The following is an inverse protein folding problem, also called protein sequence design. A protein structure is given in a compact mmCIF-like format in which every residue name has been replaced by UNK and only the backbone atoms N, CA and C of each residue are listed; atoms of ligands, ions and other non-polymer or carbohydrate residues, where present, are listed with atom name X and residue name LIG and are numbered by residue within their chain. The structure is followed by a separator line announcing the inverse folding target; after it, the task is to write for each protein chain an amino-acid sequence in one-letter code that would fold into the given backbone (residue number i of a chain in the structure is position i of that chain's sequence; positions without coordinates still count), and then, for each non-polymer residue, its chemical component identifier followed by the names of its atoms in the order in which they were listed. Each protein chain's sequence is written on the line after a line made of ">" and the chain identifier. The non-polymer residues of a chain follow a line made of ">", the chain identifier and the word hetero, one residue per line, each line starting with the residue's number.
data_IF_060105994713
#
_entry.id   IF_060105994713
#
_cell.length_a   1.000
_cell.length_b   1.000
_cell.length_c   1.000
_cell.angle_alpha   90.00
_cell.angle_beta   90.00
_cell.angle_gamma   90.00
#
_symmetry.space_group_name_H-M   'P 1'
#
loop_
_entity.id
_entity.type
_entity.pdbx_description
1 polymer ?
#
# COMPACT_ATOMS: atom_id res chain seq x y z
N UNK A 1 31.48 -46.05 -7.24
CA UNK A 1 30.75 -44.87 -6.31
C UNK A 1 30.63 -44.05 -6.64
N UNK A 2 29.42 -43.44 -6.57
CA UNK A 2 28.79 -41.88 -6.71
C UNK A 2 28.33 -41.17 -5.14
N UNK A 3 28.94 -40.66 -5.24
CA UNK A 3 28.41 -39.40 -3.96
C UNK A 3 27.10 -38.86 -3.87
N UNK A 4 26.43 -39.05 -3.49
CA UNK A 4 25.13 -38.33 -2.48
C UNK A 4 25.67 -36.69 -1.71
N UNK A 5 25.32 -35.80 -2.98
CA UNK A 5 25.57 -34.67 -2.16
C UNK A 5 23.95 -34.90 -1.20
N UNK A 6 23.83 -34.22 -0.01
CA UNK A 6 22.75 -34.22 0.57
C UNK A 6 21.80 -32.83 -0.37
N UNK A 7 20.85 -32.94 -0.58
CA UNK A 7 19.82 -31.82 -0.82
C UNK A 7 19.82 -31.12 0.06
N UNK A 8 20.16 -29.68 -0.37
CA UNK A 8 20.01 -28.32 0.31
C UNK A 8 18.68 -28.40 0.85
N UNK A 9 17.81 -28.19 1.82
CA UNK A 9 16.79 -28.00 2.58
C UNK A 9 15.98 -26.70 1.69
N UNK A 10 15.12 -26.73 0.34
CA UNK A 10 14.43 -25.57 -0.34
C UNK A 10 13.69 -24.89 -0.03
N UNK A 11 14.54 -23.24 0.04
CA UNK A 11 14.00 -22.21 0.68
C UNK A 11 12.46 -22.23 0.14
N UNK A 12 11.91 -22.72 0.28
CA UNK A 12 10.07 -22.72 -0.45
C UNK A 12 9.37 -22.94 0.96
N UNK A 13 10.07 -21.33 1.65
CA UNK A 13 8.70 -21.02 2.55
C UNK A 13 7.51 -20.41 1.58
N UNK A 14 6.60 -20.89 1.36
CA UNK A 14 5.58 -20.56 1.13
C UNK A 14 5.06 -18.93 1.38
N UNK A 15 5.88 -18.20 0.84
CA UNK A 15 5.27 -16.54 1.40
C UNK A 15 3.97 -16.44 0.75
N UNK A 16 3.28 -17.07 1.75
CA UNK A 16 2.07 -16.23 1.91
C UNK A 16 1.98 -15.14 2.54
N UNK A 17 1.71 -13.86 1.06
CA UNK A 17 1.63 -12.45 0.86
C UNK A 17 0.42 -12.06 2.05
N UNK A 18 0.96 -11.75 3.33
CA UNK A 18 -0.36 -11.63 4.60
C UNK A 18 -0.89 -10.73 3.97
N UNK A 19 -0.29 -9.75 3.14
CA UNK A 19 -1.17 -8.54 2.22
C UNK A 19 -2.52 -8.65 1.83
N UNK A 20 -2.18 -9.97 1.21
CA UNK A 20 -3.82 -10.38 0.39
C UNK A 20 -4.48 -10.85 1.13
N UNK A 21 -4.42 -11.07 2.65
CA UNK A 21 -5.32 -12.09 3.60
C UNK A 21 -6.86 -10.84 3.90
N UNK A 22 -7.85 -11.21 4.22
CA UNK A 22 -8.73 -10.97 4.92
C UNK A 22 -8.39 -10.57 6.14
N UNK A 23 -8.88 -9.08 6.44
CA UNK A 23 -8.32 -7.96 7.81
C UNK A 23 -9.83 -8.59 8.98
N UNK A 24 -9.67 -8.89 9.83
CA UNK A 24 -10.44 -9.74 10.86
C UNK A 24 -10.58 -8.27 11.51
N UNK A 25 -11.21 -7.96 12.26
CA UNK A 25 -12.34 -7.04 12.95
C UNK A 25 -12.26 -5.33 12.52
N UNK A 26 -11.78 -5.48 11.27
CA UNK A 26 -11.27 -4.02 10.12
C UNK A 26 -12.37 -2.96 10.81
N UNK A 27 -12.12 -1.51 11.09
CA UNK A 27 -13.04 -0.65 11.07
C UNK A 27 -13.03 0.39 10.48
N UNK A 28 -13.60 0.89 9.80
CA UNK A 28 -13.33 2.44 8.85
C UNK A 28 -12.61 3.34 9.66
N UNK A 29 -13.36 3.27 10.51
CA UNK A 29 -12.89 4.49 11.65
C UNK A 29 -11.20 4.62 11.71
N UNK A 30 -10.73 3.26 11.52
CA UNK A 30 -9.13 3.12 11.97
C UNK A 30 -8.58 3.27 10.67
N UNK A 31 -9.13 2.68 9.72
CA UNK A 31 -8.75 3.09 8.05
C UNK A 31 -8.66 4.60 7.90
N UNK A 32 -9.67 5.31 8.51
CA UNK A 32 -9.94 6.51 8.15
C UNK A 32 -8.71 7.47 8.61
N UNK A 33 -8.27 6.89 9.81
CA UNK A 33 -7.32 7.72 10.37
C UNK A 33 -6.12 7.36 10.38
N UNK A 34 -5.73 6.37 9.86
CA UNK A 34 -4.71 5.52 8.65
C UNK A 34 -4.41 6.10 7.62
N UNK A 35 -5.40 6.49 6.51
CA UNK A 35 -5.41 6.74 5.66
C UNK A 35 -4.96 8.68 5.86
N UNK A 36 -5.56 9.40 6.72
CA UNK A 36 -4.98 10.27 7.19
C UNK A 36 -3.04 10.70 7.26
N UNK A 37 -3.10 9.60 8.20
CA UNK A 37 -1.32 9.35 8.06
C UNK A 37 -0.20 9.03 6.97
N UNK A 38 -1.42 8.15 5.74
CA UNK A 38 -0.80 8.16 4.75
C UNK A 38 -0.74 8.99 3.54
N UNK A 39 -1.36 9.55 3.93
CA UNK A 39 -1.88 11.13 3.00
C UNK A 39 -0.87 12.29 3.25
N UNK A 40 -0.33 12.38 4.43
CA UNK A 40 1.07 13.00 5.25
C UNK A 40 2.33 12.65 4.24
N UNK A 41 2.15 11.38 4.54
CA UNK A 41 3.88 10.88 4.00
C UNK A 41 3.60 10.65 2.37
N UNK A 42 2.21 10.56 1.82
CA UNK A 42 2.32 10.41 0.43
C UNK A 42 2.52 12.24 -0.37
N UNK A 43 2.37 13.07 0.51
CA UNK A 43 2.07 14.91 0.22
C UNK A 43 4.32 14.60 0.14
N UNK A 44 4.55 14.25 1.13
CA UNK A 44 6.32 14.55 1.36
C UNK A 44 6.98 13.96 0.76
N UNK A 45 6.64 12.78 0.34
CA UNK A 45 6.84 11.90 -0.95
C UNK A 45 6.82 12.50 -2.36
N UNK A 46 4.96 13.01 -2.59
CA UNK A 46 5.01 13.61 -4.05
C UNK A 46 6.07 14.95 -4.16
N UNK A 47 6.37 16.04 -2.96
CA UNK A 47 7.15 16.74 -2.92
C UNK A 47 8.37 16.29 -3.00
N UNK A 48 9.05 15.26 -2.59
CA UNK A 48 9.99 15.26 -2.80
C UNK A 48 10.43 14.36 -4.12
N UNK A 49 10.00 13.48 -5.00
CA UNK A 49 9.40 13.51 -6.27
C UNK A 49 9.67 14.53 -7.02
N UNK A 50 9.02 15.40 -6.91
CA UNK A 50 8.67 16.70 -7.55
C UNK A 50 10.38 17.39 -7.85
N UNK A 51 10.92 17.60 -6.49
CA UNK A 51 12.34 18.00 -6.34
C UNK A 51 13.39 17.15 -7.11
N UNK A 52 13.34 15.88 -6.91
CA UNK A 52 14.55 14.85 -7.29
C UNK A 52 14.53 14.54 -8.78
N UNK A 53 13.30 14.18 -9.31
CA UNK A 53 12.74 13.87 -10.32
C UNK A 53 11.86 14.59 -11.30
N UNK A 54 11.54 15.85 -11.01
CA UNK A 54 10.39 16.44 -11.52
C UNK A 54 9.46 15.82 -12.09
N UNK A 55 9.11 14.63 -11.67
CA UNK A 55 8.09 13.69 -11.45
C UNK A 55 7.25 13.50 -10.20
N UNK A 56 6.05 13.95 -9.26
CA UNK A 56 5.36 14.45 -8.63
C UNK A 56 4.46 15.64 -8.42
N UNK A 57 3.91 15.58 -7.58
CA UNK A 57 3.68 17.00 -6.83
C UNK A 57 1.78 16.70 -6.62
N UNK A 58 0.81 17.08 -7.08
CA UNK A 58 -0.28 17.41 -6.21
C UNK A 58 -1.58 16.10 -5.82
N UNK A 59 -1.02 15.95 -4.21
CA UNK A 59 -2.08 15.21 -3.63
C UNK A 59 -3.50 15.84 -3.53
N UNK A 60 -4.46 15.31 -4.00
CA UNK A 60 -5.96 15.95 -3.70
C UNK A 60 -6.13 15.35 -2.55
N UNK A 61 -7.48 15.62 -2.30
CA UNK A 61 -8.40 15.42 -0.70
C UNK A 61 -9.23 13.53 -1.08
N UNK A 62 -8.72 12.71 -0.34
CA UNK A 62 -9.14 11.50 -0.44
C UNK A 62 -10.69 11.45 -0.76
N UNK A 63 -11.38 10.94 -1.63
CA UNK A 63 -13.01 10.42 -1.87
C UNK A 63 -13.12 9.14 -1.75
N UNK A 64 -14.16 8.96 -0.45
CA UNK A 64 -14.82 7.93 0.20
C UNK A 64 -15.11 6.92 -0.88
N UNK A 65 -14.92 6.04 -1.43
CA UNK A 65 -15.27 4.95 -2.38
C UNK A 65 -15.77 3.63 -1.42
N UNK A 66 -17.01 3.15 -0.95
CA UNK A 66 -17.74 1.80 -0.35
C UNK A 66 -17.83 1.15 -1.49
N UNK A 67 -18.11 1.36 -2.54
CA UNK A 67 -17.92 -0.07 -3.99
C UNK A 67 -16.63 -0.60 -3.78
N UNK A 68 -15.37 -0.51 -3.50
CA UNK A 68 -14.11 -0.91 -3.63
C UNK A 68 -14.01 -1.62 -2.29
N UNK A 69 -14.73 -1.19 -1.32
CA UNK A 69 -14.19 -2.08 -0.09
C UNK A 69 -14.48 -3.66 -0.24
N UNK A 70 -13.34 -4.43 0.17
CA UNK A 70 -13.42 -5.79 -0.05
C UNK A 70 -12.38 -6.28 1.80
N UNK A 71 -12.49 -7.42 1.94
CA UNK A 71 -11.49 -7.80 2.79
C UNK A 71 -11.10 -7.47 3.88
N UNK A 72 -11.77 -6.72 4.98
CA UNK A 72 -11.56 -5.51 5.70
C UNK A 72 -10.39 -4.64 5.18
N UNK A 73 -11.06 -4.18 4.12
CA UNK A 73 -9.86 -2.96 3.77
C UNK A 73 -11.10 -1.84 2.91
N UNK A 74 -11.16 -0.53 3.15
CA UNK A 74 -11.93 0.25 3.07
C UNK A 74 -11.44 1.35 1.68
N UNK A 75 -11.89 1.43 0.56
CA UNK A 75 -11.60 2.11 -0.39
C UNK A 75 -11.79 3.63 -0.56
N UNK A 76 -10.47 4.70 -1.24
CA UNK A 76 -10.66 5.88 -1.40
C UNK A 76 -10.42 5.83 -2.58
N UNK A 77 -9.98 7.22 -3.05
CA UNK A 77 -10.04 7.63 -4.36
C UNK A 77 -9.29 8.70 -4.49
N UNK A 78 -7.93 8.74 -4.75
CA UNK A 78 -7.09 9.79 -4.35
C UNK A 78 -6.61 10.39 -5.61
N UNK A 79 -6.23 11.41 -5.90
CA UNK A 79 -5.92 12.21 -7.45
C UNK A 79 -4.15 12.50 -6.66
N UNK A 80 -3.33 11.79 -7.50
CA UNK A 80 -2.08 12.25 -7.40
C UNK A 80 -1.86 12.90 -9.13
N UNK A 81 -1.30 13.99 -8.77
CA UNK A 81 -0.76 13.91 -10.46
C UNK A 81 -1.76 14.09 -11.07
N UNK A 82 -2.84 14.84 -11.17
CA UNK A 82 -4.25 14.81 -12.14
C UNK A 82 -4.76 13.15 -12.21
N UNK A 83 -4.28 12.11 -11.65
CA UNK A 83 -4.34 10.76 -11.99
C UNK A 83 -5.42 10.16 -10.61
N UNK A 84 -6.28 9.14 -10.67
CA UNK A 84 -7.07 8.81 -10.00
C UNK A 84 -6.20 7.91 -9.72
N UNK A 85 -6.01 7.71 -8.41
CA UNK A 85 -5.47 6.38 -7.72
C UNK A 85 -6.18 5.80 -6.33
N UNK A 86 -6.43 4.17 -6.86
CA UNK A 86 -7.62 3.76 -5.61
C UNK A 86 -6.44 3.15 -4.42
N UNK A 87 -6.96 3.43 -3.47
CA UNK A 87 -6.36 3.18 -2.07
C UNK A 87 -6.86 2.47 -0.91
N UNK A 88 -6.93 1.12 -0.96
CA UNK A 88 -8.03 0.33 -0.07
C UNK A 88 -6.90 0.20 1.22
N UNK A 89 -7.53 1.09 2.39
CA UNK A 89 -6.77 0.91 3.71
C UNK A 89 -7.31 -0.18 4.80
N UNK A 90 -6.76 -0.82 5.08
CA UNK A 90 -6.89 -1.69 6.35
C UNK A 90 -7.60 -1.37 6.89
N UNK A 91 -8.56 -1.66 7.71
CA UNK A 91 -9.08 -1.07 9.35
C UNK A 91 -8.48 -1.32 10.84
N UNK A 92 -7.17 -1.55 10.68
CA UNK A 92 -6.58 -1.50 11.62
C UNK A 92 -5.99 -0.01 12.50
N UNK A 93 -5.57 -0.47 13.22
CA UNK A 93 -4.10 0.70 14.01
C UNK A 93 -3.04 0.46 13.15
N UNK A 94 -2.55 1.86 12.69
CA UNK A 94 -1.64 2.32 12.27
C UNK A 94 -0.18 1.40 12.87
N UNK A 95 0.11 1.59 14.59
CA UNK A 95 1.38 0.36 14.48
C UNK A 95 0.78 -0.70 14.24
N UNK A 96 0.04 -1.88 13.48
CA UNK A 96 0.08 -2.45 13.02
C UNK A 96 0.66 -2.79 11.52
N UNK A 97 -0.19 -1.55 10.47
CA UNK A 97 0.32 -1.60 9.42
C UNK A 97 1.36 -1.03 9.23
N UNK A 98 2.06 -0.41 10.10
CA UNK A 98 3.27 -0.10 10.16
C UNK A 98 4.45 -0.68 10.18
N UNK A 99 3.94 -2.35 11.18
CA UNK A 99 4.65 -3.69 10.35
C UNK A 99 5.42 -3.79 9.82
N UNK A 100 6.57 -4.75 9.58
CA UNK A 100 7.49 -5.20 8.28
C UNK A 100 7.42 -6.61 8.47
N UNK A 101 6.93 -7.21 9.12
CA UNK A 101 6.80 -8.82 9.50
C UNK A 101 5.54 -9.21 8.45
N UNK A 102 5.74 -11.02 8.41
CA UNK A 102 4.99 -11.10 6.92
C UNK A 102 3.70 -12.06 7.65
N UNK A 103 3.36 -11.07 8.92
CA UNK A 103 1.49 -11.31 9.24
C UNK A 103 0.86 -9.69 9.09
N UNK A 104 2.01 -8.53 8.80
CA UNK A 104 1.01 -7.01 8.77
C UNK A 104 0.33 -7.14 7.38
N UNK A 105 -0.63 -6.93 7.53
CA UNK A 105 -1.91 -6.17 6.34
C UNK A 105 -0.85 -5.70 5.40
N UNK A 106 -1.24 -5.86 4.11
CA UNK A 106 -0.75 -4.62 3.11
C UNK A 106 -2.17 -3.85 2.98
N UNK A 107 -1.70 -2.61 2.09
CA UNK A 107 -2.61 -1.88 1.74
C UNK A 107 -3.13 -2.33 0.21
N UNK A 108 -4.01 -2.06 -0.49
CA UNK A 108 -3.97 -2.01 -1.80
C UNK A 108 -3.88 -0.60 -2.71
N UNK A 109 -2.78 -0.75 -3.90
CA UNK A 109 -2.38 0.97 -4.30
C UNK A 109 -3.22 0.31 -6.09
N UNK A 110 -4.32 0.93 -6.38
CA UNK A 110 -4.98 0.22 -7.70
C UNK A 110 -4.97 -1.35 -7.90
N UNK A 111 -5.42 -1.39 -6.79
CA UNK A 111 -5.95 -3.21 -6.45
C UNK A 111 -4.06 -4.22 -6.34
N UNK A 112 -3.29 -3.26 -6.34
CA UNK A 112 -1.96 -4.28 -5.68
C UNK A 112 -1.97 -4.04 -4.63
N UNK A 113 -1.09 -5.26 -3.84
CA UNK A 113 -1.32 -5.31 -2.46
C UNK A 113 0.34 -4.68 -2.37
N UNK A 114 0.60 -4.06 -1.25
CA UNK A 114 1.76 -3.01 -0.93
C UNK A 114 1.83 -2.99 0.43
N UNK A 115 2.94 -3.29 0.99
CA UNK A 115 3.40 -2.73 2.25
C UNK A 115 3.04 -1.42 2.47
N UNK A 116 2.70 -0.07 3.51
CA UNK A 116 2.93 1.27 3.49
C UNK A 116 3.80 1.81 2.97
N UNK A 117 5.38 1.55 3.06
CA UNK A 117 6.50 2.09 2.75
C UNK A 117 6.20 2.04 1.26
N UNK A 118 6.41 1.29 0.64
CA UNK A 118 5.80 0.53 -0.68
C UNK A 118 4.59 1.63 -1.46
N UNK A 119 3.74 1.32 -0.70
CA UNK A 119 2.60 1.95 -1.06
C UNK A 119 2.38 3.36 -1.31
N UNK A 120 3.19 4.41 -0.34
CA UNK A 120 3.60 5.75 -0.17
C UNK A 120 4.71 5.92 -1.52
N UNK A 121 5.45 5.33 -1.64
CA UNK A 121 6.25 5.35 -3.12
C UNK A 121 5.45 5.21 -4.34
N UNK A 122 4.88 4.20 -4.64
CA UNK A 122 4.32 3.79 -5.87
C UNK A 122 2.94 4.54 -5.99
N UNK A 123 2.51 5.10 -4.89
CA UNK A 123 1.46 6.22 -5.28
C UNK A 123 2.29 7.93 -5.48
N UNK A 124 3.08 8.18 -5.11
CA UNK A 124 3.85 9.38 -5.41
C UNK A 124 4.67 9.16 -6.65
N UNK A 125 4.71 7.56 -7.14
CA UNK A 125 5.81 8.17 -8.14
C UNK A 125 5.24 7.95 -9.63
N UNK A 126 3.91 8.32 -9.53
CA UNK A 126 2.86 8.11 -10.56
C UNK A 126 3.21 9.48 -11.77
N UNK A 127 3.46 9.10 -13.28
CA UNK A 127 4.06 10.31 -13.81
C UNK A 127 2.52 11.11 -13.93
N UNK A 128 2.89 12.79 -14.42
CA UNK A 128 1.66 13.32 -14.79
C UNK A 128 1.08 12.76 -16.04
N UNK A 129 0.16 12.92 -17.01
CA UNK A 129 -0.52 12.29 -17.98
C UNK A 129 -0.50 13.82 -18.50
N UNK A 130 0.40 13.42 -19.96
CA UNK A 130 1.08 14.37 -20.58
C UNK A 130 0.14 15.27 -21.35
N UNK A 131 -0.07 16.53 -21.00
CA UNK A 131 -0.52 17.69 -21.17
C UNK A 131 -1.01 17.83 -22.82
#
# INVERSE_FOLDING_TARGET
>A
MVFGLPAAPGYGHLMINPGSQPVDGAREELAAASLAAFLVELREQAALERETRGAGGEVGEPVRDSTADRDGRFGWTITVNGQPVQVLMPGLEEAVLRGLDAQTPCLLINREARWWSSAVYAAAALPRPDR
#
